data_IF_904187326437
#
_entry.id   IF_904187326437
#
_cell.length_a   1.000
_cell.length_b   1.000
_cell.length_c   1.000
_cell.angle_alpha   90.00
_cell.angle_beta   90.00
_cell.angle_gamma   90.00
#
_symmetry.space_group_name_H-M   'P 1'
#
loop_
_entity.id
_entity.type
_entity.pdbx_description
1 polymer ?
#
# COMPACT_ATOMS: atom_id res chain seq x y z
N UNK A 1 -9.26 41.65 54.13
CA UNK A 1 -10.19 42.51 53.60
C UNK A 1 -9.93 42.47 52.15
N UNK A 2 -8.64 42.11 51.49
CA UNK A 2 -8.46 41.96 49.74
C UNK A 2 -8.84 40.68 48.91
N UNK A 3 -8.93 39.72 49.61
CA UNK A 3 -9.55 38.73 49.23
C UNK A 3 -11.09 38.39 48.88
N UNK A 4 -12.16 39.08 49.76
CA UNK A 4 -12.76 38.68 49.82
C UNK A 4 -13.68 39.53 48.07
N UNK A 5 -13.06 40.68 48.41
CA UNK A 5 -13.80 41.65 47.31
C UNK A 5 -12.89 41.03 46.04
N UNK A 6 -11.80 40.43 45.87
CA UNK A 6 -11.12 39.35 44.67
C UNK A 6 -11.99 38.19 44.15
N UNK A 7 -12.39 37.89 45.27
CA UNK A 7 -13.64 36.40 45.06
C UNK A 7 -15.16 36.90 44.84
N UNK A 8 -15.38 38.05 45.38
CA UNK A 8 -16.66 38.70 44.58
C UNK A 8 -16.37 39.55 43.80
N UNK A 9 -15.50 39.62 43.33
CA UNK A 9 -15.38 40.93 41.86
C UNK A 9 -14.98 39.60 40.83
N UNK A 10 -14.57 38.96 40.86
CA UNK A 10 -14.88 37.00 40.38
C UNK A 10 -15.60 36.55 39.96
N UNK A 11 -16.53 36.60 40.92
CA UNK A 11 -18.06 36.07 40.79
C UNK A 11 -19.01 37.60 39.98
N UNK A 12 -18.71 38.32 40.18
CA UNK A 12 -19.66 38.97 39.39
C UNK A 12 -18.78 39.35 37.76
N UNK A 13 -17.74 38.90 37.86
CA UNK A 13 -16.90 39.10 36.17
C UNK A 13 -17.82 37.85 35.44
N UNK A 14 -17.50 36.45 36.68
CA UNK A 14 -18.26 35.12 35.52
C UNK A 14 -19.83 35.55 35.54
N UNK A 15 -20.51 36.03 36.56
CA UNK A 15 -21.91 36.02 36.20
C UNK A 15 -22.26 37.28 35.36
N UNK A 16 -21.37 37.76 35.16
CA UNK A 16 -21.57 38.84 33.60
C UNK A 16 -21.57 38.74 33.14
N UNK A 17 -21.29 37.27 32.27
CA UNK A 17 -20.65 36.61 30.60
C UNK A 17 -21.92 36.27 30.23
N UNK A 18 -22.90 37.34 29.37
CA UNK A 18 -23.65 36.63 28.61
C UNK A 18 -23.52 34.87 28.11
N UNK A 19 -24.11 34.31 28.72
CA UNK A 19 -23.82 32.49 27.90
C UNK A 19 -23.47 32.79 26.07
N UNK A 20 -24.03 33.54 25.67
CA UNK A 20 -24.28 33.36 24.12
C UNK A 20 -22.71 34.41 23.88
N UNK A 21 -22.01 35.10 24.61
CA UNK A 21 -20.70 35.61 24.08
C UNK A 21 -19.57 34.53 24.56
N UNK A 22 -20.00 33.89 25.62
CA UNK A 22 -19.35 32.85 25.82
C UNK A 22 -19.41 31.87 24.98
N UNK A 23 -20.62 31.02 24.90
CA UNK A 23 -20.79 30.21 23.47
C UNK A 23 -20.34 30.56 21.85
N UNK A 24 -19.88 31.82 21.51
CA UNK A 24 -19.86 32.13 20.42
C UNK A 24 -17.82 32.15 20.74
N UNK A 25 -17.41 32.60 21.83
CA UNK A 25 -15.83 32.84 21.76
C UNK A 25 -15.49 30.53 21.71
N UNK A 26 -16.37 30.21 22.33
CA UNK A 26 -15.64 28.68 22.35
C UNK A 26 -16.24 28.11 21.23
N UNK A 27 -17.31 28.79 20.69
CA UNK A 27 -17.20 27.71 19.54
C UNK A 27 -16.06 28.42 18.20
N UNK A 28 -15.68 29.80 18.62
CA UNK A 28 -14.93 30.22 17.72
C UNK A 28 -13.22 29.57 18.03
N UNK A 29 -13.51 29.50 19.25
CA UNK A 29 -11.94 28.38 19.51
C UNK A 29 -11.74 27.26 19.15
N UNK A 30 -12.85 26.44 19.12
CA UNK A 30 -13.15 24.62 18.81
C UNK A 30 -13.31 24.90 17.38
N UNK A 31 -13.30 25.60 16.40
CA UNK A 31 -13.11 25.77 14.71
C UNK A 31 -11.60 25.65 14.75
N UNK A 32 -11.02 26.82 15.06
CA UNK A 32 -9.71 27.05 15.03
C UNK A 32 -8.96 26.06 15.19
N UNK A 33 -8.94 25.23 16.27
CA UNK A 33 -8.33 24.53 17.06
C UNK A 33 -8.42 23.22 15.99
N UNK A 34 -9.51 22.73 15.44
CA UNK A 34 -10.17 21.70 14.49
C UNK A 34 -9.43 22.43 13.06
N UNK A 35 -9.10 23.08 12.77
CA UNK A 35 -8.34 24.15 11.52
C UNK A 35 -6.91 23.35 11.42
N UNK A 36 -6.65 23.62 12.81
CA UNK A 36 -4.98 23.08 13.48
C UNK A 36 -4.93 21.67 13.17
N UNK A 37 -5.69 21.29 13.49
CA UNK A 37 -5.72 19.38 13.22
C UNK A 37 -6.09 19.01 11.90
N UNK A 38 -6.91 19.94 11.35
CA UNK A 38 -6.53 19.04 9.26
C UNK A 38 -5.33 19.62 9.04
N UNK A 39 -4.86 21.07 9.51
CA UNK A 39 -3.64 21.25 9.01
C UNK A 39 -2.11 20.08 9.61
N UNK A 40 -2.21 20.08 10.46
CA UNK A 40 -1.38 18.73 11.05
C UNK A 40 -1.64 17.41 10.39
N UNK A 41 -2.64 16.70 10.48
CA UNK A 41 -3.00 15.53 9.45
C UNK A 41 -2.61 15.84 8.31
N UNK A 42 -2.74 16.84 7.37
CA UNK A 42 -2.29 17.08 5.88
C UNK A 42 -0.85 17.01 5.47
N UNK A 43 0.02 17.52 6.85
CA UNK A 43 1.76 17.88 6.90
C UNK A 43 2.37 16.44 6.78
N UNK A 44 1.40 15.61 8.12
CA UNK A 44 1.70 14.45 8.81
C UNK A 44 1.14 12.80 7.75
N UNK A 45 0.22 13.41 7.20
CA UNK A 45 -0.31 12.33 5.92
C UNK A 45 0.79 12.34 4.73
N UNK A 46 1.71 13.46 4.40
CA UNK A 46 2.69 14.03 2.90
C UNK A 46 4.15 13.30 3.95
N UNK A 47 4.34 13.12 4.90
CA UNK A 47 5.08 12.53 5.34
C UNK A 47 5.43 10.94 5.11
N UNK A 48 4.32 10.19 5.40
CA UNK A 48 3.61 8.93 5.23
C UNK A 48 3.70 8.44 3.77
N UNK A 49 2.47 8.94 3.00
CA UNK A 49 2.11 8.80 1.89
C UNK A 49 2.72 9.56 0.64
N UNK A 50 2.93 9.07 -0.28
CA UNK A 50 3.11 10.08 -1.74
C UNK A 50 1.90 10.73 -2.25
N UNK A 51 1.11 9.85 -2.04
CA UNK A 51 -0.40 9.74 -3.01
C UNK A 51 -1.02 10.33 -2.47
N UNK A 52 -1.63 11.26 -3.59
CA UNK A 52 -2.85 12.99 -2.93
C UNK A 52 -3.49 12.20 -2.80
N UNK A 53 -3.98 10.91 -3.39
CA UNK A 53 -5.57 10.16 -3.34
C UNK A 53 -5.91 9.98 -1.88
N UNK A 54 -4.68 9.37 -1.39
CA UNK A 54 -5.10 9.03 0.05
C UNK A 54 -5.12 9.78 1.28
N UNK A 55 -4.14 10.91 0.92
CA UNK A 55 -4.21 12.02 1.92
C UNK A 55 -5.16 12.47 1.87
N UNK A 56 -5.95 13.09 0.91
CA UNK A 56 -7.63 13.43 0.74
C UNK A 56 -8.54 13.11 1.51
N UNK A 57 -8.30 11.64 0.85
CA UNK A 57 -9.22 10.45 2.05
C UNK A 57 -9.14 10.49 3.53
N UNK A 58 -8.09 10.63 3.77
CA UNK A 58 -7.81 10.93 5.18
C UNK A 58 -8.03 12.43 6.32
N UNK A 59 -8.30 13.35 5.48
CA UNK A 59 -8.86 14.56 5.45
C UNK A 59 -10.43 14.34 5.61
N UNK A 60 -10.89 13.94 4.51
CA UNK A 60 -12.37 13.70 4.49
C UNK A 60 -12.85 12.96 5.29
N UNK A 61 -12.12 12.26 5.98
CA UNK A 61 -12.79 11.19 6.94
C UNK A 61 -13.03 11.73 8.36
N UNK A 62 -11.34 12.99 8.34
CA UNK A 62 -11.54 13.69 9.92
C UNK A 62 -12.34 14.87 10.15
N UNK A 63 -12.31 15.20 8.62
CA UNK A 63 -13.74 16.51 8.90
C UNK A 63 -14.96 15.63 8.32
N UNK A 64 -15.45 15.29 7.83
CA UNK A 64 -16.83 14.65 8.18
C UNK A 64 -17.46 13.58 9.72
N UNK A 65 -16.24 13.04 10.18
CA UNK A 65 -16.86 12.00 11.42
C UNK A 65 -15.79 12.78 12.49
N UNK A 66 -15.36 13.92 12.81
CA UNK A 66 -14.73 14.87 13.63
C UNK A 66 -13.52 13.82 14.64
N UNK A 67 -13.78 13.76 15.92
CA UNK A 67 -13.00 13.23 17.16
C UNK A 67 -13.06 11.44 16.64
N UNK A 68 -14.02 10.82 16.14
CA UNK A 68 -14.00 9.49 15.77
C UNK A 68 -12.95 9.61 14.18
N UNK A 69 -12.88 10.39 13.19
CA UNK A 69 -12.53 10.31 12.77
C UNK A 69 -11.09 10.57 12.27
N UNK A 70 -10.36 11.46 13.83
CA UNK A 70 -9.12 11.99 14.30
C UNK A 70 -8.54 10.12 14.55
N UNK A 71 -9.53 9.76 15.40
CA UNK A 71 -9.61 8.20 16.05
C UNK A 71 -9.01 7.38 14.92
N UNK A 72 -9.41 6.83 14.33
CA UNK A 72 -9.42 6.17 12.97
C UNK A 72 -8.41 6.10 12.07
N UNK A 73 -7.91 7.93 12.07
CA UNK A 73 -6.90 8.31 11.16
C UNK A 73 -5.74 7.70 11.96
N UNK A 74 -5.38 8.36 13.52
CA UNK A 74 -4.38 7.27 13.91
C UNK A 74 -4.33 6.04 14.09
N UNK A 75 -5.11 5.45 13.76
CA UNK A 75 -5.02 3.94 14.14
C UNK A 75 -4.85 3.58 12.46
N UNK A 76 -5.48 3.69 11.17
CA UNK A 76 -5.24 3.67 9.81
C UNK A 76 -3.45 3.67 9.40
N UNK A 77 -3.25 5.40 10.11
CA UNK A 77 -2.07 6.05 9.75
C UNK A 77 -0.68 4.95 9.53
N UNK A 78 0.21 5.03 8.70
CA UNK A 78 1.34 3.99 8.74
C UNK A 78 2.62 4.55 9.79
N UNK A 79 3.03 3.46 10.68
CA UNK A 79 3.64 3.80 11.69
C UNK A 79 5.23 3.91 11.54
N UNK A 80 5.66 3.82 9.96
CA UNK A 80 6.99 4.23 9.22
C UNK A 80 6.66 5.61 8.41
N UNK A 81 7.62 6.36 8.45
CA UNK A 81 7.90 7.92 6.96
C UNK A 81 8.48 7.01 6.26
N UNK A 82 8.21 7.88 4.94
CA UNK A 82 8.66 7.61 3.78
C UNK A 82 10.42 7.87 3.92
N UNK A 83 10.57 8.64 4.49
CA UNK A 83 12.00 8.66 4.78
C UNK A 83 12.84 7.53 5.72
N UNK A 84 12.13 6.96 6.62
CA UNK A 84 12.61 5.41 7.26
C UNK A 84 12.54 4.71 6.68
N UNK A 85 11.83 4.18 5.68
CA UNK A 85 11.99 3.14 4.78
C UNK A 85 13.37 3.56 3.83
N UNK A 86 13.70 4.70 3.34
CA UNK A 86 14.26 5.25 2.58
C UNK A 86 15.65 4.78 3.38
N UNK A 87 16.03 5.59 4.32
CA UNK A 87 17.37 5.29 5.10
C UNK A 87 17.42 3.43 5.73
N UNK A 88 16.50 3.01 5.76
CA UNK A 88 16.45 1.32 6.23
C UNK A 88 16.63 0.75 4.97
N UNK A 89 16.24 0.98 3.72
CA UNK A 89 16.33 0.23 2.46
C UNK A 89 18.12 0.40 1.65
N UNK A 90 18.67 2.21 2.21
CA UNK A 90 20.35 2.55 2.32
C UNK A 90 20.99 1.98 2.85
N UNK A 91 21.07 1.47 4.31
CA UNK A 91 21.18 1.04 5.20
C UNK A 91 21.51 -1.15 5.41
N UNK A 92 20.68 -1.28 4.52
CA UNK A 92 20.85 -2.81 3.93
C UNK A 92 21.65 -2.78 2.73
N UNK A 93 21.39 -1.89 1.56
CA UNK A 93 22.03 -2.07 0.44
C UNK A 93 23.80 -1.54 0.65
N UNK A 94 24.09 -0.92 1.57
CA UNK A 94 25.04 -0.33 2.36
C UNK A 94 25.98 -2.14 3.14
N UNK A 95 25.26 -2.38 4.27
CA UNK A 95 25.67 -4.21 4.69
C UNK A 95 25.67 -4.85 3.65
N UNK A 96 25.00 -5.04 2.39
CA UNK A 96 25.59 -6.09 1.58
C UNK A 96 26.43 -5.77 0.81
N UNK A 97 27.05 -4.16 0.44
CA UNK A 97 28.45 -3.72 -0.08
C UNK A 97 29.44 -4.47 0.86
N UNK A 98 29.73 -3.99 2.02
CA UNK A 98 30.62 -3.99 2.85
C UNK A 98 30.86 -6.03 2.99
N UNK A 99 29.30 -6.29 3.57
CA UNK A 99 29.93 -7.53 3.21
C UNK A 99 30.30 -8.33 2.06
N UNK A 100 30.14 -8.22 0.38
CA UNK A 100 30.70 -8.55 -0.23
C UNK A 100 31.90 -8.35 -0.99
N UNK A 101 32.83 -7.74 -0.17
CA UNK A 101 33.71 -6.69 0.07
C UNK A 101 34.93 -8.12 0.83
N UNK A 102 34.05 -8.67 1.45
CA UNK A 102 35.04 -9.89 2.80
C UNK A 102 35.18 -11.08 2.43
N UNK A 103 35.33 -10.99 0.79
CA UNK A 103 35.78 -12.50 0.04
C UNK A 103 35.37 -13.54 0.75
N UNK A 104 34.27 -14.04 1.02
CA UNK A 104 33.55 -15.40 1.64
C UNK A 104 33.69 -16.47 1.00
N UNK A 105 33.88 -17.29 1.52
CA UNK A 105 33.46 -18.89 0.79
C UNK A 105 32.08 -19.25 0.41
N UNK A 106 31.48 -19.36 -1.02
CA UNK A 106 30.48 -19.17 -1.58
C UNK A 106 29.89 -21.00 -1.28
N UNK A 107 30.46 -21.50 -0.82
CA UNK A 107 30.20 -23.06 -0.32
C UNK A 107 29.72 -23.04 1.33
N UNK A 108 30.64 -22.64 2.18
CA UNK A 108 30.36 -22.49 3.42
C UNK A 108 29.98 -20.91 4.05
N UNK A 109 30.46 -19.89 3.46
CA UNK A 109 30.48 -18.51 3.90
C UNK A 109 31.50 -18.27 5.07
N UNK A 110 32.36 -19.02 5.18
CA UNK A 110 33.66 -18.83 5.87
C UNK A 110 34.48 -17.67 5.23
N UNK A 111 35.05 -16.71 5.65
CA UNK A 111 35.71 -15.32 5.24
C UNK A 111 36.95 -16.11 5.21
N UNK A 112 37.53 -15.48 3.97
CA UNK A 112 38.89 -16.05 3.25
C UNK A 112 39.86 -14.71 3.13
N UNK A 113 40.92 -14.87 3.49
CA UNK A 113 42.26 -13.60 3.09
C UNK A 113 42.54 -13.19 1.71
N UNK A 114 42.89 -12.47 1.40
CA UNK A 114 43.59 -12.45 0.06
C UNK A 114 44.40 -13.42 -0.36
N UNK A 115 44.54 -13.86 -1.65
CA UNK A 115 45.57 -15.16 -1.66
C UNK A 115 45.03 -16.50 -1.61
N UNK A 116 43.90 -17.21 -1.08
CA UNK A 116 43.44 -17.92 -1.16
C UNK A 116 43.72 -18.61 -2.07
N UNK A 117 42.99 -19.81 -2.37
CA UNK A 117 43.02 -20.75 -3.62
C UNK A 117 41.86 -21.61 -3.53
N UNK A 118 42.07 -22.14 -1.76
CA UNK A 118 41.46 -22.99 -1.29
C UNK A 118 40.72 -22.68 -0.25
N UNK A 119 39.41 -23.03 -0.13
CA UNK A 119 38.62 -22.25 1.21
C UNK A 119 39.35 -23.30 2.58
N UNK A 120 39.76 -22.96 3.54
CA UNK A 120 40.47 -23.71 4.20
C UNK A 120 39.65 -24.42 5.87
N UNK A 121 38.12 -23.60 5.40
CA UNK A 121 37.03 -24.85 6.03
C UNK A 121 36.58 -25.76 5.85
N UNK A 122 36.02 -25.72 4.10
CA UNK A 122 35.68 -26.62 3.12
C UNK A 122 36.32 -27.67 2.11
N UNK A 123 37.26 -27.04 2.24
CA UNK A 123 38.14 -27.25 1.40
C UNK A 123 37.90 -26.78 -0.63
N UNK A 124 36.82 -25.93 -0.70
CA UNK A 124 36.33 -25.65 -2.02
C UNK A 124 37.31 -24.89 -2.82
N UNK A 125 37.87 -24.94 -4.08
CA UNK A 125 38.28 -24.19 -4.55
C UNK A 125 37.78 -22.68 -4.93
N UNK A 126 38.16 -21.45 -5.18
CA UNK A 126 37.71 -19.97 -4.69
C UNK A 126 38.50 -19.62 -5.76
N UNK A 127 39.61 -19.25 -6.85
CA UNK A 127 40.24 -18.96 -6.86
C UNK A 127 40.98 -20.24 -8.42
N UNK A 128 41.04 -19.93 -9.68
CA UNK A 128 41.40 -20.33 -11.15
C UNK A 128 42.41 -19.62 -11.96
N UNK A 129 43.36 -20.19 -12.59
CA UNK A 129 43.76 -19.64 -13.58
C UNK A 129 43.24 -19.58 -14.51
N UNK A 130 43.67 -18.29 -15.08
CA UNK A 130 42.81 -17.65 -16.85
C UNK A 130 43.67 -18.79 -17.67
N UNK A 131 43.03 -19.00 -18.69
CA UNK A 131 43.26 -20.16 -19.49
C UNK A 131 43.73 -19.15 -20.81
N UNK A 132 43.75 -17.72 -20.53
CA UNK A 132 44.49 -17.05 -21.86
C UNK A 132 46.03 -16.43 -20.98
N UNK A 133 46.11 -15.63 -19.99
CA UNK A 133 46.97 -15.31 -18.98
C UNK A 133 47.78 -15.99 -17.96
N UNK A 134 46.94 -16.43 -17.48
CA UNK A 134 47.98 -17.99 -16.39
C UNK A 134 47.29 -17.01 -15.04
N UNK A 135 46.70 -15.47 -14.92
CA UNK A 135 46.89 -15.38 -13.62
C UNK A 135 45.87 -15.82 -13.03
N UNK A 136 45.47 -16.00 -11.39
CA UNK A 136 44.57 -16.05 -10.58
C UNK A 136 43.42 -15.27 -10.52
N UNK A 137 42.53 -15.96 -10.67
CA UNK A 137 41.13 -15.47 -11.01
C UNK A 137 40.10 -15.49 -10.20
N UNK A 138 38.97 -15.36 -9.78
CA UNK A 138 38.02 -15.70 -8.69
C UNK A 138 37.13 -16.84 -9.62
N UNK A 139 36.79 -17.99 -9.19
CA UNK A 139 36.04 -18.89 -9.81
C UNK A 139 34.99 -18.19 -10.57
N UNK A 140 33.87 -17.55 -10.03
CA UNK A 140 33.02 -16.73 -10.19
C UNK A 140 32.52 -15.60 -11.00
N UNK A 141 34.05 -15.54 -11.60
CA UNK A 141 34.35 -14.33 -12.44
C UNK A 141 34.01 -14.57 -13.53
N UNK A 142 32.99 -13.67 -14.29
CA UNK A 142 32.90 -14.01 -15.93
C UNK A 142 34.04 -13.72 -16.87
N UNK A 143 34.65 -12.71 -16.92
CA UNK A 143 35.68 -12.11 -17.52
C UNK A 143 37.15 -11.96 -16.18
N UNK A 144 38.60 -11.84 -17.14
CA UNK A 144 39.21 -12.05 -16.82
C UNK A 144 39.79 -10.13 -16.09
N UNK A 145 39.98 -10.00 -15.00
CA UNK A 145 40.18 -8.32 -14.57
C UNK A 145 41.65 -7.95 -15.13
N UNK A 146 42.29 -9.37 -15.81
CA UNK A 146 43.74 -8.65 -16.71
C UNK A 146 43.70 -8.42 -17.81
N UNK A 147 43.62 -9.85 -18.18
CA UNK A 147 43.56 -9.68 -19.83
C UNK A 147 41.89 -9.73 -20.66
N UNK A 148 40.70 -9.34 -19.94
CA UNK A 148 39.65 -9.41 -20.44
C UNK A 148 39.15 -10.45 -21.23
N UNK A 149 40.02 -11.65 -21.40
CA UNK A 149 39.05 -12.90 -21.81
C UNK A 149 37.86 -13.39 -21.00
N UNK A 150 37.23 -13.64 -21.64
CA UNK A 150 35.40 -14.11 -21.03
C UNK A 150 36.09 -15.88 -20.85
N UNK A 151 35.99 -16.69 -19.13
CA UNK A 151 36.69 -17.20 -18.49
C UNK A 151 35.35 -18.28 -18.48
N UNK A 152 33.72 -17.56 -18.21
CA UNK A 152 32.97 -18.79 -18.33
C UNK A 152 32.51 -18.28 -19.55
N UNK A 153 32.94 -19.82 -20.06
CA UNK A 153 32.47 -20.07 -21.31
C UNK A 153 30.84 -20.90 -21.17
N UNK A 154 29.93 -20.41 -21.69
CA UNK A 154 28.41 -20.83 -21.83
C UNK A 154 28.60 -21.63 -22.94
N UNK A 155 29.51 -23.26 -22.48
CA UNK A 155 29.54 -24.45 -23.32
C UNK A 155 28.48 -24.73 -23.57
N UNK A 156 26.84 -24.60 -23.34
CA UNK A 156 25.81 -24.98 -23.18
C UNK A 156 25.51 -23.96 -24.03
N UNK A 157 24.96 -24.36 -25.15
CA UNK A 157 23.77 -23.53 -26.35
C UNK A 157 22.60 -23.70 -25.32
N UNK A 158 22.50 -22.34 -25.29
CA UNK A 158 20.94 -21.81 -24.27
C UNK A 158 20.19 -22.07 -25.52
N UNK A 159 19.78 -23.17 -25.84
CA UNK A 159 18.28 -23.32 -26.54
C UNK A 159 17.23 -22.22 -25.93
N UNK A 160 16.94 -21.25 -26.40
CA UNK A 160 15.63 -20.23 -25.63
C UNK A 160 14.75 -21.12 -25.85
N UNK A 161 14.13 -20.94 -24.59
CA UNK A 161 12.65 -21.94 -24.58
C UNK A 161 12.07 -21.34 -25.13
N UNK A 162 10.71 -22.27 -26.01
CA UNK A 162 9.89 -21.96 -26.62
C UNK A 162 9.03 -20.90 -25.69
N UNK A 163 8.30 -19.72 -26.36
CA UNK A 163 7.48 -19.21 -25.63
C UNK A 163 6.29 -19.40 -24.68
N UNK A 164 6.08 -20.81 -24.59
CA UNK A 164 5.17 -21.58 -24.35
C UNK A 164 5.84 -22.01 -22.84
N UNK A 165 7.32 -22.58 -22.96
CA UNK A 165 7.89 -22.92 -22.08
C UNK A 165 8.26 -21.93 -21.07
N UNK A 166 8.71 -20.82 -21.65
CA UNK A 166 8.73 -19.71 -20.78
C UNK A 166 7.59 -18.86 -19.98
N UNK A 167 6.28 -19.29 -20.54
CA UNK A 167 5.30 -18.88 -20.12
C UNK A 167 4.88 -19.58 -18.81
N UNK A 168 5.09 -20.69 -18.84
CA UNK A 168 4.52 -21.92 -17.90
C UNK A 168 5.71 -21.50 -16.60
N UNK A 169 6.74 -21.35 -17.42
CA UNK A 169 7.96 -21.06 -16.58
C UNK A 169 8.52 -19.64 -15.54
N UNK A 170 7.20 -18.42 -16.16
CA UNK A 170 7.20 -17.01 -15.43
C UNK A 170 5.65 -17.31 -14.90
N UNK A 171 4.41 -18.24 -14.98
CA UNK A 171 3.53 -18.63 -14.56
C UNK A 171 4.14 -19.17 -13.05
N UNK A 172 4.92 -20.75 -13.50
CA UNK A 172 5.59 -21.40 -11.96
C UNK A 172 6.10 -20.34 -10.99
N UNK A 173 7.31 -19.97 -11.77
CA UNK A 173 8.16 -18.99 -10.55
C UNK A 173 7.49 -17.93 -9.85
N UNK A 174 6.09 -17.47 -10.58
CA UNK A 174 5.11 -16.31 -9.90
C UNK A 174 4.67 -17.54 -8.80
N UNK A 175 4.11 -18.57 -9.55
CA UNK A 175 3.09 -19.13 -8.21
C UNK A 175 4.07 -19.28 -6.52
N UNK A 176 5.15 -20.08 -7.37
CA UNK A 176 6.15 -20.44 -6.47
C UNK A 176 6.94 -19.51 -5.64
N UNK A 177 7.24 -17.85 -6.03
CA UNK A 177 7.23 -16.76 -5.60
C UNK A 177 6.19 -16.49 -4.46
N UNK A 178 5.27 -16.70 -4.84
CA UNK A 178 3.75 -16.31 -4.08
C UNK A 178 3.72 -17.24 -2.98
N UNK A 179 3.81 -18.53 -3.05
CA UNK A 179 3.70 -19.42 -1.97
C UNK A 179 5.00 -19.36 -0.79
N UNK A 180 6.12 -18.68 -1.30
CA UNK A 180 7.00 -18.76 -0.84
C UNK A 180 7.08 -17.67 0.18
N UNK A 181 6.51 -16.22 -0.73
CA UNK A 181 6.04 -15.02 0.03
C UNK A 181 5.34 -15.44 1.19
N UNK A 182 4.12 -16.14 0.86
CA UNK A 182 3.02 -16.41 1.38
C UNK A 182 3.24 -17.29 3.07
N UNK A 183 4.48 -18.55 2.75
CA UNK A 183 4.57 -19.14 3.44
C UNK A 183 6.11 -18.75 4.32
N UNK A 184 6.87 -18.50 3.66
CA UNK A 184 7.90 -17.14 4.37
C UNK A 184 7.97 -16.13 4.47
N UNK A 185 6.31 -15.31 4.68
CA UNK A 185 6.18 -14.65 5.13
C UNK A 185 6.86 -13.42 6.54
N UNK A 186 8.37 -13.45 6.22
CA UNK A 186 9.34 -12.52 6.71
C UNK A 186 8.78 -12.30 8.39
N UNK A 187 9.00 -13.40 9.42
CA UNK A 187 8.54 -13.50 10.85
C UNK A 187 8.98 -11.53 10.98
N UNK A 188 9.35 -10.86 10.66
CA UNK A 188 9.69 -9.62 10.93
C UNK A 188 8.14 -8.90 10.08
N UNK A 189 8.06 -8.97 9.24
CA UNK A 189 6.36 -8.20 8.82
C UNK A 189 5.83 -8.68 9.19
N UNK A 190 4.85 -9.59 10.34
CA UNK A 190 3.42 -10.08 10.55
C UNK A 190 3.48 -9.12 11.40
N UNK A 191 3.40 -8.04 11.39
CA UNK A 191 1.96 -7.50 12.09
C UNK A 191 1.13 -6.86 11.27
N UNK A 192 0.53 -7.81 10.34
CA UNK A 192 -0.71 -7.75 9.74
C UNK A 192 -1.84 -7.71 10.83
N UNK A 193 -1.76 -6.09 11.11
CA UNK A 193 -2.33 -6.06 12.45
C UNK A 193 -4.23 -5.77 12.24
N UNK A 194 -4.60 -5.82 13.02
CA UNK A 194 -6.13 -5.83 13.18
C UNK A 194 -6.57 -5.00 11.84
N UNK A 195 -6.21 -3.88 11.98
CA UNK A 195 -6.52 -3.62 10.72
C UNK A 195 -6.62 -4.01 9.16
N UNK A 196 -5.88 -4.54 8.91
CA UNK A 196 -6.22 -5.37 7.92
C UNK A 196 -6.88 -6.34 7.88
N UNK A 197 -6.91 -7.24 8.83
CA UNK A 197 -8.58 -8.27 9.15
C UNK A 197 -9.49 -6.88 8.91
N UNK A 198 -9.82 -6.13 9.83
CA UNK A 198 -10.71 -5.66 9.64
C UNK A 198 -11.50 -4.65 7.84
N UNK A 199 -10.20 -4.46 7.18
CA UNK A 199 -9.95 -3.97 5.82
C UNK A 199 -10.69 -5.04 4.86
N UNK A 200 -10.52 -6.01 5.32
CA UNK A 200 -10.85 -7.41 4.18
C UNK A 200 -12.03 -7.37 4.78
N UNK A 201 -12.50 -7.65 5.80
CA UNK A 201 -14.14 -7.53 6.35
C UNK A 201 -15.05 -7.00 5.98
N UNK A 202 -14.42 -4.99 6.01
CA UNK A 202 -15.48 -4.09 5.94
C UNK A 202 -15.21 -4.24 3.73
N UNK A 203 -14.67 -4.63 3.13
CA UNK A 203 -14.28 -4.47 1.67
C UNK A 203 -15.13 -5.53 1.54
N UNK A 204 -15.08 -7.01 2.46
CA UNK A 204 -16.58 -7.88 1.93
C UNK A 204 -17.71 -7.34 2.05
N UNK A 205 -17.69 -6.66 3.03
CA UNK A 205 -19.21 -5.89 3.40
C UNK A 205 -19.72 -5.00 2.83
N UNK A 206 -18.71 -4.48 2.14
CA UNK A 206 -19.22 -3.23 1.53
C UNK A 206 -19.33 -3.85 -0.14
N UNK A 207 -18.82 -4.66 -0.49
CA UNK A 207 -18.89 -5.52 -2.22
C UNK A 207 -20.24 -6.20 -2.05
N UNK A 208 -20.76 -6.62 -1.24
CA UNK A 208 -22.20 -7.37 -0.74
C UNK A 208 -23.30 -6.23 -1.07
N UNK A 209 -22.58 -5.08 0.30
CA UNK A 209 -23.58 -3.78 -0.39
C UNK A 209 -24.04 -3.54 -1.50
N UNK A 210 -22.92 -3.06 -2.42
CA UNK A 210 -22.31 -2.74 -3.62
C UNK A 210 -23.76 -3.59 -4.45
N UNK A 211 -22.87 -5.01 -4.65
CA UNK A 211 -24.07 -5.77 -5.47
C UNK A 211 -25.84 -6.00 -5.05
N UNK A 212 -25.93 -5.97 -3.85
CA UNK A 212 -27.41 -5.76 -3.97
C UNK A 212 -28.17 -4.44 -4.31
N UNK A 213 -26.86 -3.36 -4.19
CA UNK A 213 -27.64 -1.99 -4.88
C UNK A 213 -27.81 -1.86 -6.27
N UNK A 214 -26.39 -2.80 -6.83
CA UNK A 214 -26.76 -2.48 -8.18
C UNK A 214 -27.79 -4.19 -9.13
N UNK A 215 -27.81 -4.64 -7.84
CA UNK A 215 -29.25 -6.03 -8.65
C UNK A 215 -30.51 -5.22 -8.25
N UNK A 216 -30.90 -4.22 -7.52
CA UNK A 216 -32.10 -3.22 -7.23
C UNK A 216 -32.22 -2.19 -8.08
N UNK A 217 -30.76 -1.71 -8.80
CA UNK A 217 -31.34 -1.25 -9.35
C UNK A 217 -31.61 -1.41 -10.90
N UNK A 218 -30.99 -2.69 -11.73
CA UNK A 218 -31.00 -3.47 -12.64
C UNK A 218 -32.66 -3.69 -12.60
N UNK A 219 -33.48 -3.99 -11.67
CA UNK A 219 -34.82 -4.54 -10.98
C UNK A 219 -35.51 -3.30 -11.82
N UNK A 220 -34.74 -2.02 -10.67
CA UNK A 220 -35.37 -0.93 -10.81
C UNK A 220 -35.81 -0.48 -12.56
N UNK A 221 -34.97 -0.92 -13.64
CA UNK A 221 -34.53 -0.53 -14.78
C UNK A 221 -35.29 -1.50 -15.41
N UNK A 222 -35.51 -2.77 -15.04
CA UNK A 222 -36.77 -3.67 -15.86
C UNK A 222 -37.55 -3.25 -15.70
N UNK A 223 -38.74 -3.33 -14.59
CA UNK A 223 -39.29 -3.02 -14.57
C UNK A 223 -40.05 -1.42 -15.18
N UNK A 224 -39.65 -0.46 -15.10
CA UNK A 224 -39.67 0.93 -15.87
C UNK A 224 -39.82 0.10 -17.15
N UNK A 225 -38.96 -0.44 -17.87
CA UNK A 225 -39.27 -0.97 -19.09
C UNK A 225 -40.54 -1.69 -19.42
N UNK A 226 -40.45 -2.71 -18.84
CA UNK A 226 -41.87 -3.34 -18.57
C UNK A 226 -43.22 -2.31 -18.56
N UNK A 227 -43.30 -1.28 -17.65
CA UNK A 227 -44.54 -0.58 -17.60
C UNK A 227 -44.53 0.41 -18.59
N UNK A 228 -43.51 0.79 -19.32
CA UNK A 228 -43.41 1.38 -20.35
C UNK A 228 -44.42 1.08 -21.65
N UNK A 229 -43.82 -0.29 -21.72
CA UNK A 229 -44.18 -1.33 -23.04
C UNK A 229 -46.10 -1.67 -23.05
N UNK A 230 -46.32 -1.86 -21.56
CA UNK A 230 -47.63 -1.90 -21.07
C UNK A 230 -48.53 -0.57 -21.61
N UNK A 231 -47.90 0.60 -21.12
CA UNK A 231 -48.92 1.74 -21.58
C UNK A 231 -48.72 1.54 -23.25
N UNK A 232 -47.82 1.67 -23.82
CA UNK A 232 -47.54 1.70 -25.10
C UNK A 232 -48.45 0.53 -25.59
N UNK A 233 -48.99 -0.40 -25.44
CA UNK A 233 -50.14 -1.56 -25.52
C UNK A 233 -50.90 -0.96 -25.40
N UNK A 234 -51.60 -0.47 -24.60
CA UNK A 234 -52.73 -0.06 -24.22
C UNK A 234 -53.88 1.20 -24.56
N UNK A 235 -52.71 2.10 -25.52
CA UNK A 235 -52.92 3.38 -25.96
C UNK A 235 -53.35 2.76 -27.70
N UNK A 236 -52.36 1.89 -28.14
CA UNK A 236 -52.88 1.34 -29.49
C UNK A 236 -54.09 0.36 -29.59
N UNK A 237 -54.56 0.09 -28.55
CA UNK A 237 -55.97 -0.64 -28.59
C UNK A 237 -57.10 0.18 -28.41
N UNK A 238 -57.04 1.11 -27.93
CA UNK A 238 -57.89 2.32 -28.14
C UNK A 238 -57.73 3.03 -28.95
N UNK A 239 -56.82 3.10 -29.98
CA UNK A 239 -57.04 3.95 -31.59
C UNK A 239 -57.38 2.84 -32.28
N UNK A 240 -57.33 1.02 -32.29
CA UNK A 240 -58.13 0.49 -33.07
C UNK A 240 -59.73 0.61 -32.84
N UNK A 241 -60.24 0.52 -31.39
CA UNK A 241 -61.70 0.36 -31.10
C UNK A 241 -62.13 1.84 -31.45
N UNK A 242 -61.41 3.17 -31.81
CA UNK A 242 -61.91 4.44 -32.29
C UNK A 242 -61.93 4.51 -34.01
N UNK A 243 -61.34 3.26 -34.29
CA UNK A 243 -61.56 3.09 -36.21
C UNK A 243 -62.09 2.19 -36.63
N UNK A 244 -63.06 1.39 -35.67
CA UNK A 244 -63.89 0.06 -36.35
C UNK A 244 -65.26 1.14 -36.04
N UNK A 245 -65.48 1.71 -35.16
CA UNK A 245 -66.34 3.12 -35.28
C UNK A 245 -67.05 3.99 -36.13
N UNK A 246 -66.03 4.21 -36.74
CA UNK A 246 -66.25 5.46 -37.88
C UNK A 246 -66.53 4.55 -39.40
N UNK A 247 -67.05 3.04 -39.07
CA UNK A 247 -66.68 2.19 -40.76
C UNK A 247 -67.98 1.40 -40.55
N UNK A 248 -69.16 1.56 -39.44
CA UNK A 248 -70.46 1.01 -39.92
C UNK A 248 -71.45 2.50 -39.57
#
# INVERSE_FOLDING_TARGET
>A
MNLENFVLGFFDFVGGIDFNIFGTLLFVLLIVFWLVLIGWVWIDSGERTSNISIRIIYLLLVVFLNIPGLIIYLIIRPSETIEQIYWADLERRYLKYETSELGDCSKCGNQLLPGYVYCSNCGNEIKKKCPSCGVMIGKSTKFCAYCGTQVASRSTQEEYPTIEVMEQQILATREEATETVESKRLKYKQSGGFVVKLGGMIISSWKRLFDIVSEKLEKNQEEKVEQKQQEVVESNTKKKKKKKRKKK
#
